data_IF_773710527616
#
_entry.id   IF_773710527616
#
_cell.length_a   1.000
_cell.length_b   1.000
_cell.length_c   1.000
_cell.angle_alpha   90.00
_cell.angle_beta   90.00
_cell.angle_gamma   90.00
#
_symmetry.space_group_name_H-M   'P 1'
#
loop_
_entity.id
_entity.type
_entity.pdbx_description
1 polymer ?
#
# COMPACT_ATOMS: atom_id res chain seq x y z
N UNK A 1 20.34 19.17 41.12
CA UNK A 1 18.91 18.21 40.54
C UNK A 1 18.92 18.04 38.81
N UNK A 2 18.97 17.31 38.27
CA UNK A 2 19.31 16.86 37.18
C UNK A 2 17.59 16.95 36.67
N UNK A 3 16.89 17.76 35.95
CA UNK A 3 15.84 17.91 35.41
C UNK A 3 15.78 16.82 33.90
N UNK A 4 14.85 15.57 34.38
CA UNK A 4 14.82 14.99 32.94
C UNK A 4 13.57 15.57 32.15
N UNK A 5 13.78 15.71 31.00
CA UNK A 5 13.31 16.35 29.81
C UNK A 5 12.69 15.22 29.05
N UNK A 6 11.62 14.10 29.67
CA UNK A 6 10.71 13.25 29.21
C UNK A 6 10.16 14.10 27.75
N UNK A 7 11.32 13.89 26.80
CA UNK A 7 10.70 14.84 25.55
C UNK A 7 9.74 13.85 24.55
N UNK A 8 8.18 13.63 25.04
CA UNK A 8 7.22 12.69 24.64
C UNK A 8 7.01 13.51 22.93
N UNK A 9 8.22 12.87 22.29
CA UNK A 9 7.95 12.59 20.82
C UNK A 9 6.33 12.18 20.21
N UNK A 10 5.37 13.48 20.27
CA UNK A 10 4.16 13.01 19.83
C UNK A 10 4.68 12.04 18.25
N UNK A 11 4.01 11.25 18.09
CA UNK A 11 4.04 9.99 17.39
C UNK A 11 3.21 11.14 15.63
N UNK A 12 4.35 11.54 14.83
CA UNK A 12 3.66 12.51 14.04
C UNK A 12 3.15 11.13 13.14
N UNK A 13 1.78 11.55 12.76
CA UNK A 13 1.28 10.44 11.51
C UNK A 13 1.95 10.77 10.38
N UNK A 14 2.63 10.19 9.86
CA UNK A 14 3.33 9.54 8.71
C UNK A 14 3.12 8.99 7.75
N UNK A 15 2.48 9.04 6.41
CA UNK A 15 1.66 8.26 5.42
C UNK A 15 2.90 8.04 4.93
N UNK A 16 3.93 8.54 5.03
CA UNK A 16 5.48 8.24 4.20
C UNK A 16 6.26 8.21 5.32
N UNK A 17 7.25 7.18 4.91
CA UNK A 17 8.35 6.68 5.38
C UNK A 17 9.46 6.52 4.83
N UNK A 18 10.65 7.34 5.34
CA UNK A 18 12.00 6.93 4.73
C UNK A 18 12.34 5.61 4.47
N UNK A 19 13.29 5.75 3.61
CA UNK A 19 14.50 4.68 3.27
C UNK A 19 15.01 4.03 4.24
N UNK A 20 15.86 4.68 4.96
CA UNK A 20 16.72 5.47 6.25
C UNK A 20 15.22 4.18 7.96
N UNK A 21 14.42 4.98 7.31
CA UNK A 21 13.33 4.99 8.54
C UNK A 21 13.08 2.76 8.20
N UNK A 22 12.53 2.24 7.00
CA UNK A 22 12.48 0.88 6.70
C UNK A 22 13.52 0.37 7.38
N UNK A 23 14.90 0.37 7.07
CA UNK A 23 16.08 -0.07 7.03
C UNK A 23 16.42 -0.18 8.50
N UNK A 24 16.12 0.24 9.65
CA UNK A 24 15.40 -0.19 11.46
C UNK A 24 14.68 -1.26 11.53
N UNK A 25 13.53 -0.96 10.29
CA UNK A 25 12.08 -1.88 10.99
C UNK A 25 11.96 -2.56 10.33
N UNK A 26 12.67 -3.14 9.57
CA UNK A 26 12.53 -4.23 8.48
C UNK A 26 12.11 -5.13 8.88
N UNK A 27 12.05 -5.63 9.93
CA UNK A 27 11.75 -7.25 10.28
C UNK A 27 10.54 -7.00 11.24
N UNK A 28 9.92 -5.51 11.83
CA UNK A 28 8.75 -5.14 12.00
C UNK A 28 7.27 -4.90 11.64
N UNK A 29 7.81 -4.67 9.91
CA UNK A 29 6.93 -4.22 9.27
C UNK A 29 6.81 -5.18 8.30
N UNK A 30 5.29 -5.25 7.55
CA UNK A 30 4.88 -5.94 5.85
C UNK A 30 5.33 -4.79 5.49
N UNK A 31 5.98 -6.00 4.09
CA UNK A 31 6.24 -4.51 2.85
C UNK A 31 5.86 -5.46 1.69
N UNK A 32 4.92 -4.86 1.02
CA UNK A 32 4.18 -4.93 -0.03
C UNK A 32 5.03 -3.89 -1.28
N UNK A 33 5.09 -4.82 -2.37
CA UNK A 33 5.89 -3.73 -3.78
C UNK A 33 4.64 -4.23 -4.93
N UNK A 34 3.89 -2.76 -5.37
CA UNK A 34 2.37 -3.04 -5.72
C UNK A 34 3.05 -1.99 -7.00
N UNK A 35 4.11 -2.23 -7.93
CA UNK A 35 4.13 -1.89 -9.12
C UNK A 35 3.32 -2.67 -9.89
N UNK A 36 3.14 -1.16 -10.83
CA UNK A 36 2.18 -0.91 -12.21
C UNK A 36 2.97 -0.62 -13.20
N UNK A 37 2.89 -0.97 -14.06
CA UNK A 37 2.97 -0.31 -15.72
C UNK A 37 1.69 0.02 -16.39
N UNK A 38 1.86 1.02 -17.16
CA UNK A 38 1.01 1.29 -18.60
C UNK A 38 1.36 0.20 -19.53
N UNK A 39 0.28 -0.05 -20.30
CA UNK A 39 0.19 -1.62 -21.01
C UNK A 39 1.34 -1.14 -22.33
N UNK A 40 1.45 0.27 -22.50
CA UNK A 40 2.18 0.52 -23.49
C UNK A 40 3.76 0.46 -23.44
N UNK A 41 4.18 0.32 -22.08
CA UNK A 41 5.39 0.67 -21.72
C UNK A 41 5.98 -1.18 -21.36
N UNK A 42 7.03 -1.53 -22.32
CA UNK A 42 7.45 -3.06 -22.51
C UNK A 42 7.91 -3.45 -21.01
N UNK A 43 7.53 -3.00 -20.32
CA UNK A 43 7.88 -3.92 -18.53
C UNK A 43 6.60 -4.78 -18.23
N UNK A 44 7.28 -5.78 -16.87
CA UNK A 44 6.22 -6.63 -16.05
C UNK A 44 6.59 -6.41 -14.65
N UNK A 45 6.17 -6.23 -14.29
CA UNK A 45 6.18 -5.43 -12.78
C UNK A 45 6.05 -6.64 -12.00
N UNK A 46 5.61 -7.88 -12.07
CA UNK A 46 5.94 -9.51 -11.79
C UNK A 46 7.19 -9.66 -11.46
N UNK A 47 7.55 -10.12 -12.86
CA UNK A 47 8.50 -10.31 -13.34
C UNK A 47 10.04 -8.98 -12.88
N UNK A 48 9.55 -8.15 -12.90
CA UNK A 48 11.02 -7.37 -12.36
C UNK A 48 10.55 -7.77 -10.83
N UNK A 49 9.80 -7.93 -9.91
CA UNK A 49 9.81 -8.01 -8.55
C UNK A 49 10.63 -9.56 -8.42
N UNK A 50 10.68 -10.56 -9.18
CA UNK A 50 11.10 -12.02 -9.17
C UNK A 50 12.29 -11.21 -9.54
N UNK A 51 13.21 -11.12 -10.17
CA UNK A 51 14.43 -10.89 -10.27
C UNK A 51 15.07 -9.60 -9.39
N UNK A 52 14.36 -8.78 -8.52
CA UNK A 52 15.14 -7.75 -7.55
C UNK A 52 13.72 -7.39 -6.80
N UNK A 53 13.59 -7.46 -5.57
CA UNK A 53 12.46 -6.87 -4.57
C UNK A 53 13.38 -6.55 -3.21
N UNK A 54 12.69 -5.81 -2.33
CA UNK A 54 12.97 -5.51 -1.08
C UNK A 54 13.18 -7.08 -0.29
N UNK A 55 14.18 -7.34 0.77
CA UNK A 55 14.24 -8.29 1.48
C UNK A 55 12.12 -8.05 2.39
N UNK A 56 12.32 -9.67 2.14
CA UNK A 56 11.11 -9.61 2.98
C UNK A 56 9.50 -9.31 2.43
N UNK A 57 9.53 -8.66 0.91
CA UNK A 57 8.82 -7.79 0.21
C UNK A 57 7.53 -9.43 -0.16
N UNK A 58 6.61 -8.71 -0.36
CA UNK A 58 5.43 -9.60 -0.85
C UNK A 58 5.07 -8.63 -2.42
N UNK A 59 4.73 -9.45 -3.36
CA UNK A 59 4.20 -8.38 -4.38
C UNK A 59 2.71 -8.67 -4.16
N UNK A 60 1.57 -7.32 -4.54
CA UNK A 60 0.74 -6.92 -4.48
C UNK A 60 0.20 -6.86 -5.92
N UNK A 61 -0.40 -7.57 -6.93
CA UNK A 61 -0.57 -7.56 -8.05
C UNK A 61 -2.18 -6.43 -8.26
N UNK A 62 -1.81 -5.15 -8.88
CA UNK A 62 -3.01 -4.18 -8.88
C UNK A 62 -4.05 -4.78 -10.10
N UNK A 63 -3.69 -5.60 -11.17
CA UNK A 63 -4.83 -5.97 -12.02
C UNK A 63 -5.58 -7.44 -11.33
N UNK A 64 -5.30 -8.00 -10.78
CA UNK A 64 -5.41 -8.99 -9.78
C UNK A 64 -6.57 -8.55 -8.80
N UNK A 65 -6.02 -7.70 -8.15
CA UNK A 65 -6.58 -7.53 -6.97
C UNK A 65 -7.69 -6.13 -6.46
N UNK A 66 -7.73 -6.02 -8.58
CA UNK A 66 -9.11 -5.03 -8.44
C UNK A 66 -10.46 -5.88 -8.70
N UNK A 67 -11.48 -5.14 -8.86
CA UNK A 67 -12.83 -5.88 -9.23
C UNK A 67 -12.71 -6.70 -10.74
N UNK A 68 -12.94 -7.50 -10.87
CA UNK A 68 -12.96 -8.85 -12.16
C UNK A 68 -14.53 -8.09 -12.89
N UNK A 69 -15.33 -7.92 -12.46
CA UNK A 69 -16.85 -7.73 -12.74
C UNK A 69 -17.17 -5.84 -12.98
N UNK A 70 -16.61 -5.86 -14.54
CA UNK A 70 -16.24 -4.57 -14.64
C UNK A 70 -15.00 -4.19 -15.98
N UNK A 71 -15.64 -3.21 -17.09
CA UNK A 71 -14.63 -2.81 -17.92
C UNK A 71 -14.32 -1.67 -17.57
N UNK A 72 -14.34 -1.29 -16.30
CA UNK A 72 -13.00 -0.48 -15.99
C UNK A 72 -11.90 -0.72 -14.87
N UNK A 73 -10.94 -0.16 -15.52
CA UNK A 73 -9.90 -0.72 -15.00
C UNK A 73 -9.87 -0.48 -13.48
N UNK A 74 -8.50 -0.81 -12.68
CA UNK A 74 -8.75 -0.87 -11.05
C UNK A 74 -9.95 -0.60 -10.53
N UNK A 75 -10.99 -0.78 -10.39
CA UNK A 75 -12.01 -0.30 -9.48
C UNK A 75 -12.24 -1.18 -8.40
N UNK A 76 -12.33 -0.88 -7.14
CA UNK A 76 -12.37 -1.71 -6.07
C UNK A 76 -12.90 -2.89 -5.55
N UNK A 77 -11.80 -3.83 -5.41
CA UNK A 77 -12.89 -5.10 -5.01
C UNK A 77 -14.09 -4.93 -3.92
N UNK A 78 -15.09 -5.97 -4.07
CA UNK A 78 -15.71 -6.56 -2.68
C UNK A 78 -15.07 -6.28 -1.58
N UNK A 79 -15.59 -5.89 -0.40
CA UNK A 79 -15.28 -6.66 1.06
C UNK A 79 -14.45 -7.77 1.35
N UNK A 80 -15.03 -8.81 0.63
CA UNK A 80 -15.33 -10.16 0.62
C UNK A 80 -13.66 -10.69 0.26
N UNK A 81 -13.75 -9.94 -1.16
CA UNK A 81 -12.22 -10.18 -1.75
C UNK A 81 -11.25 -9.74 -1.43
N UNK A 82 -11.24 -8.51 -1.20
CA UNK A 82 -10.18 -7.70 -0.18
C UNK A 82 -9.56 -8.79 0.60
N UNK A 83 -10.54 -8.90 1.53
CA UNK A 83 -10.30 -9.74 3.28
C UNK A 83 -9.63 -11.19 2.55
N UNK A 84 -10.04 -11.83 1.42
CA UNK A 84 -8.87 -13.02 1.01
C UNK A 84 -7.96 -12.82 0.87
N UNK A 85 -7.88 -11.79 -0.46
CA UNK A 85 -6.62 -11.05 -0.95
C UNK A 85 -5.38 -10.82 0.31
N UNK A 86 -5.92 -9.70 0.94
CA UNK A 86 -5.10 -9.00 1.97
C UNK A 86 -4.55 -10.27 3.44
N UNK A 87 -5.70 -11.60 3.25
CA UNK A 87 -5.12 -12.67 4.13
C UNK A 87 -4.39 -13.61 3.13
N UNK A 88 -4.02 -14.03 2.32
CA UNK A 88 -3.09 -14.42 1.29
C UNK A 88 -1.54 -13.70 1.52
N UNK A 89 -1.76 -12.58 1.49
CA UNK A 89 -0.72 -11.49 1.98
C UNK A 89 -0.13 -11.85 3.40
N UNK A 90 -0.60 -12.73 4.09
CA UNK A 90 0.04 -13.20 5.35
C UNK A 90 -0.28 -11.65 5.78
N UNK A 91 -1.30 -10.73 6.24
CA UNK A 91 -1.20 -9.27 7.11
C UNK A 91 -2.67 -9.50 7.62
N UNK A 92 -1.87 -9.18 9.41
CA UNK A 92 -3.48 -8.82 10.30
C UNK A 92 -3.73 -7.65 10.14
N UNK A 93 -4.69 -7.36 10.49
CA UNK A 93 -5.40 -5.73 10.80
C UNK A 93 -4.21 -4.85 11.54
N UNK A 94 -3.85 -5.44 12.80
CA UNK A 94 -2.61 -4.51 13.20
C UNK A 94 -1.25 -4.96 13.18
N UNK A 95 -1.48 -5.25 11.78
CA UNK A 95 0.45 -5.17 11.01
C UNK A 95 0.58 -3.82 10.33
N UNK A 96 1.83 -3.24 11.06
CA UNK A 96 2.21 -2.40 10.34
C UNK A 96 3.03 -2.75 8.88
N UNK A 97 2.31 -1.75 8.04
CA UNK A 97 2.11 -2.21 6.71
C UNK A 97 3.76 -0.99 5.68
N UNK A 98 4.49 -1.18 5.22
CA UNK A 98 5.20 -0.53 4.21
C UNK A 98 4.89 -0.45 2.47
N UNK A 99 4.81 0.14 2.34
CA UNK A 99 4.25 0.14 0.59
C UNK A 99 5.03 0.93 -0.19
N UNK A 100 5.51 -0.06 -1.45
CA UNK A 100 6.78 0.61 -2.59
C UNK A 100 6.28 0.20 -3.62
N UNK A 101 6.80 0.89 -4.82
CA UNK A 101 6.80 0.62 -6.37
C UNK A 101 7.98 0.51 -6.97
N UNK A 102 8.03 0.27 -8.26
CA UNK A 102 9.47 0.54 -8.93
C UNK A 102 8.73 1.54 -10.77
N UNK A 103 7.38 1.57 -9.76
CA UNK A 103 6.82 2.80 -10.98
C UNK A 103 6.80 4.22 -11.23
N UNK A 104 6.51 4.84 -12.65
CA UNK A 104 6.75 6.33 -13.36
C UNK A 104 5.06 6.69 -12.19
N UNK A 105 4.44 5.60 -11.94
CA UNK A 105 3.01 6.18 -11.99
C UNK A 105 2.31 6.44 -10.54
N UNK A 106 3.40 6.38 -9.63
CA UNK A 106 3.17 5.91 -7.94
C UNK A 106 2.17 4.90 -7.53
N UNK A 107 1.79 3.90 -8.05
CA UNK A 107 0.89 2.92 -8.11
C UNK A 107 0.94 2.45 -6.76
N UNK A 108 2.02 2.40 -5.69
CA UNK A 108 1.87 2.23 -4.28
C UNK A 108 1.03 3.07 -3.61
N UNK A 109 0.53 4.96 -4.09
CA UNK A 109 -0.26 5.23 -3.43
C UNK A 109 -1.49 4.59 -3.27
N UNK A 110 -2.07 4.72 -4.67
CA UNK A 110 -3.28 3.01 -4.72
C UNK A 110 -3.90 2.50 -3.88
N UNK A 111 -2.34 1.43 -3.71
CA UNK A 111 -2.58 0.37 -2.80
C UNK A 111 -2.69 0.84 -1.22
N UNK A 112 -1.88 2.24 -0.97
CA UNK A 112 -1.88 2.57 0.50
C UNK A 112 -3.66 3.33 0.29
N UNK A 113 -4.24 3.63 -0.81
CA UNK A 113 -5.66 4.33 -0.49
C UNK A 113 -6.67 2.98 -0.51
N UNK A 114 -6.15 1.80 -1.03
CA UNK A 114 -7.11 0.97 -1.09
C UNK A 114 -7.09 0.20 0.52
N UNK A 115 -5.93 0.17 1.22
CA UNK A 115 -5.81 -0.52 2.32
C UNK A 115 -7.20 0.74 3.64
N UNK A 116 -6.68 1.80 3.20
CA UNK A 116 -7.36 2.58 4.13
C UNK A 116 -8.64 2.78 3.88
N UNK A 117 -9.35 2.51 2.58
CA UNK A 117 -11.29 2.34 2.58
C UNK A 117 -11.22 1.20 2.65
N UNK A 118 -10.53 0.10 3.07
CA UNK A 118 -11.11 -0.98 3.59
C UNK A 118 -10.82 -0.61 5.36
N UNK A 119 -10.56 -0.02 5.66
CA UNK A 119 -11.03 0.17 7.30
C UNK A 119 -9.37 0.12 8.00
N UNK A 120 -8.46 -0.55 7.35
CA UNK A 120 -6.63 -0.69 7.85
C UNK A 120 -6.52 0.86 8.41
N UNK A 121 -5.70 0.17 9.67
CA UNK A 121 -5.49 1.82 10.88
C UNK A 121 -4.16 2.60 10.14
N UNK A 122 -4.73 3.73 9.30
CA UNK A 122 -3.87 4.90 8.74
C UNK A 122 -2.67 5.01 9.52
N UNK A 123 -2.38 5.13 10.65
CA UNK A 123 -1.30 5.32 11.01
C UNK A 123 -0.29 3.72 11.00
N UNK A 124 -1.03 2.80 10.66
CA UNK A 124 -0.16 1.62 10.18
C UNK A 124 0.21 1.75 8.77
N UNK A 125 -0.07 1.98 7.75
CA UNK A 125 -0.20 2.01 6.41
C UNK A 125 0.47 3.33 5.93
N UNK A 126 1.79 2.87 5.25
CA UNK A 126 2.80 3.97 4.87
C UNK A 126 3.10 3.61 3.28
N UNK A 127 3.43 4.97 2.91
CA UNK A 127 4.50 4.57 1.38
C UNK A 127 5.61 4.96 1.81
N UNK A 128 6.53 4.09 1.21
CA UNK A 128 8.51 4.37 1.01
C UNK A 128 8.29 5.54 -0.07
N UNK A 129 9.09 6.63 0.80
CA UNK A 129 9.55 7.79 0.04
C UNK A 129 10.42 7.11 -1.26
N UNK A 130 10.61 7.77 -2.53
CA UNK A 130 11.14 7.33 -3.75
C UNK A 130 11.35 5.35 -3.57
N UNK A 131 10.97 4.62 -3.29
CA UNK A 131 10.32 3.26 -3.75
C UNK A 131 11.51 2.24 -3.89
N UNK A 132 11.31 1.51 -4.76
CA UNK A 132 12.53 0.51 -4.91
C UNK A 132 13.79 1.30 -5.67
N UNK A 133 13.77 2.97 -6.73
CA UNK A 133 14.87 3.39 -7.24
C UNK A 133 15.01 3.74 -6.29
N UNK A 134 15.08 4.76 -5.33
CA UNK A 134 15.80 5.50 -3.89
C UNK A 134 16.30 4.20 -3.00
N UNK A 135 15.98 3.59 -3.04
CA UNK A 135 16.35 1.80 -2.08
C UNK A 135 17.93 1.46 -2.89
N UNK A 136 17.85 1.29 -4.55
CA UNK A 136 18.51 0.90 -4.89
C UNK A 136 19.83 2.02 -5.02
N UNK A 137 19.44 3.47 -5.72
CA UNK A 137 20.61 4.50 -5.47
C UNK A 137 21.03 4.84 -4.41
N UNK A 138 20.75 4.49 -3.16
CA UNK A 138 21.38 4.34 -1.26
C UNK A 138 22.00 2.70 -1.89
N UNK A 139 22.42 1.85 -2.69
CA UNK A 139 22.68 0.57 -2.71
C UNK A 139 22.26 -0.26 -1.68
N UNK A 140 21.32 -0.21 -1.01
CA UNK A 140 20.30 -1.09 0.05
C UNK A 140 20.16 -2.14 -0.50
N UNK A 141 20.42 -3.36 0.33
CA UNK A 141 19.93 -4.82 -0.03
C UNK A 141 18.78 -5.27 -0.68
N UNK A 142 18.78 -5.76 -1.80
CA UNK A 142 18.08 -6.39 -2.49
C UNK A 142 17.68 -8.13 -2.46
N UNK A 143 16.93 -8.43 -3.11
CA UNK A 143 16.90 -10.02 -2.79
C UNK A 143 15.86 -10.27 -4.36
N UNK A 144 16.48 -11.69 -4.98
CA UNK A 144 15.36 -12.51 -5.91
C UNK A 144 14.81 -13.50 -4.46
N UNK A 145 14.95 -13.71 -3.34
CA UNK A 145 14.12 -14.92 -2.66
C UNK A 145 13.12 -14.38 -2.48
N UNK A 146 11.40 -15.53 -3.16
CA UNK A 146 10.32 -14.75 -2.43
C UNK A 146 10.24 -15.64 -1.10
N UNK A 147 9.31 -14.89 -0.74
CA UNK A 147 9.38 -15.27 0.85
C UNK A 147 8.18 -16.37 0.76
N UNK A 148 7.98 -17.17 1.50
CA UNK A 148 7.11 -17.68 1.80
C UNK A 148 5.95 -17.14 2.99
N UNK A 149 4.72 -17.62 2.60
CA UNK A 149 3.74 -16.49 3.46
C UNK A 149 2.80 -17.56 3.73
N UNK A 150 2.59 -17.59 5.19
CA UNK A 150 1.76 -18.04 5.94
C UNK A 150 0.08 -17.45 5.93
N UNK A 151 -0.82 -17.92 5.46
CA UNK A 151 -2.20 -17.03 5.58
C UNK A 151 -2.63 -16.83 6.64
N UNK A 152 -2.95 -15.56 6.71
CA UNK A 152 -3.48 -14.82 7.96
C UNK A 152 -5.36 -14.83 7.98
N UNK A 153 -5.83 -14.02 8.79
CA UNK A 153 -7.25 -14.03 8.93
C UNK A 153 -7.40 -12.12 9.57
N UNK A 154 -8.04 -11.61 8.03
CA UNK A 154 -7.85 -10.39 7.44
C UNK A 154 -9.43 -9.85 7.73
N UNK A 155 -10.17 -9.04 8.32
CA UNK A 155 -11.24 -8.42 8.41
C UNK A 155 -11.31 -6.86 8.20
N UNK A 156 -12.29 -6.51 7.19
CA UNK A 156 -12.50 -5.02 6.50
C UNK A 156 -13.42 -4.76 6.94
N UNK A 157 -13.59 -3.00 6.87
CA UNK A 157 -14.79 -2.32 7.08
C UNK A 157 -14.61 -1.33 6.09
N UNK A 158 -15.68 -1.08 5.36
CA UNK A 158 -15.31 -0.32 4.26
C UNK A 158 -16.01 0.99 4.40
N UNK A 159 -15.00 1.86 3.89
CA UNK A 159 -15.49 3.63 4.26
C UNK A 159 -16.00 4.14 2.99
N UNK A 160 -17.30 3.69 2.96
CA UNK A 160 -18.25 4.36 1.47
C UNK A 160 -17.94 5.51 1.54
N UNK A 161 -17.94 6.56 2.64
CA UNK A 161 -17.95 7.67 2.34
C UNK A 161 -16.74 8.45 1.38
N UNK A 162 -15.55 7.75 1.42
CA UNK A 162 -13.97 8.07 0.38
C UNK A 162 -14.38 7.86 -0.12
N UNK A 163 -15.57 7.22 -1.51
CA UNK A 163 -15.37 7.15 -2.77
C UNK A 163 -16.93 7.79 -3.57
N UNK A 164 -17.05 8.19 -4.42
CA UNK A 164 -18.37 8.36 -5.28
C UNK A 164 -18.18 8.15 -6.59
N UNK A 165 -19.48 8.01 -6.81
CA UNK A 165 -20.05 7.22 -8.09
C UNK A 165 -20.46 8.74 -8.71
N UNK A 166 -20.79 8.46 -10.05
CA UNK A 166 -20.90 9.22 -11.22
C UNK A 166 -21.98 10.16 -10.61
N UNK A 167 -23.04 9.29 -10.73
CA UNK A 167 -24.12 10.06 -9.81
C UNK A 167 -24.19 10.95 -8.82
N UNK A 168 -23.82 10.52 -7.90
CA UNK A 168 -23.34 11.38 -6.44
C UNK A 168 -22.41 12.55 -6.65
N UNK A 169 -21.57 12.49 -7.96
CA UNK A 169 -20.60 13.69 -8.34
C UNK A 169 -21.77 14.36 -9.43
N UNK A 170 -22.88 14.26 -9.91
CA UNK A 170 -23.69 14.96 -11.20
C UNK A 170 -24.23 15.61 -9.52
N UNK A 171 -24.87 14.84 -8.53
CA UNK A 171 -26.09 16.10 -7.79
C UNK A 171 -24.78 16.93 -6.71
N UNK A 172 -23.66 16.71 -6.61
CA UNK A 172 -23.01 17.35 -5.82
C UNK A 172 -22.83 18.39 -6.61
N UNK A 173 -22.39 18.72 -7.60
CA UNK A 173 -22.14 19.76 -8.51
C UNK A 173 -23.46 20.62 -8.68
N UNK A 174 -24.53 20.30 -8.23
CA UNK A 174 -25.82 21.18 -7.94
C UNK A 174 -25.94 21.69 -7.30
N UNK A 175 -25.90 20.42 -5.86
CA UNK A 175 -26.23 20.97 -4.64
C UNK A 175 -25.11 21.07 -3.62
N UNK A 176 -23.80 21.22 -4.34
CA UNK A 176 -22.34 21.42 -3.00
C UNK A 176 -22.51 20.53 -1.98
N UNK A 177 -22.85 19.11 -1.65
CA UNK A 177 -23.37 18.87 -0.25
C UNK A 177 -22.08 18.55 0.04
N UNK A 178 -20.70 18.17 -0.66
CA UNK A 178 -19.42 17.89 -0.22
C UNK A 178 -18.38 18.83 -0.94
N UNK A 179 -17.23 18.97 -0.28
CA UNK A 179 -15.91 19.23 -1.20
C UNK A 179 -15.47 18.02 -2.68
N UNK A 180 -15.05 18.18 -3.56
CA UNK A 180 -14.21 16.90 -4.43
C UNK A 180 -12.84 17.22 -4.54
#
# INVERSE_FOLDING_TARGET
RRLSSKIFRKKILMSIVSTEWLSYNFEKVKILDCSWHLPNVNRNPRKEFENDHLINAVFFDLDENSKKETNLPHMMPTKNRWEKIVSKLGILNNDEIVIYDNSDLFSSCRCWFTFIYFGHNPKLVHVLDGGLKKWKLEKRPTTKNLKNINQTNYSAIEKNEMIKNKKQIDENIKKKKFNV
#
